data_IF_212619292884
#
_entry.id   IF_212619292884
#
_cell.length_a   1.000
_cell.length_b   1.000
_cell.length_c   1.000
_cell.angle_alpha   90.00
_cell.angle_beta   90.00
_cell.angle_gamma   90.00
#
_symmetry.space_group_name_H-M   'P 1'
#
loop_
_entity.id
_entity.type
_entity.pdbx_description
1 polymer ?
#
# COMPACT_ATOMS: atom_id res chain seq x y z
N UNK A 1 -34.67 5.64 -5.02
CA UNK A 1 -35.56 5.77 -3.71
C UNK A 1 -34.63 5.55 -2.62
N UNK A 2 -34.52 6.05 -1.14
CA UNK A 2 -34.06 5.46 -0.15
C UNK A 2 -34.93 4.13 0.18
N UNK A 3 -34.11 2.89 0.59
CA UNK A 3 -35.16 1.82 1.26
C UNK A 3 -34.76 2.03 2.16
N UNK A 4 -35.57 2.46 3.45
CA UNK A 4 -35.48 2.24 5.01
C UNK A 4 -35.55 1.26 5.65
N UNK A 5 -36.47 -0.06 4.98
CA UNK A 5 -36.52 -0.89 5.73
C UNK A 5 -35.32 -2.22 5.62
N UNK A 6 -34.14 -1.70 4.69
CA UNK A 6 -32.71 -2.39 4.29
C UNK A 6 -31.97 -1.81 5.74
N UNK A 7 -31.27 -3.38 6.04
CA UNK A 7 -30.22 -2.78 7.53
C UNK A 7 -28.57 -1.73 6.37
N UNK A 8 -28.17 -1.43 7.68
CA UNK A 8 -27.21 -0.55 6.72
C UNK A 8 -26.38 -1.38 5.58
N UNK A 9 -25.89 -2.51 5.99
CA UNK A 9 -25.12 -3.78 5.25
C UNK A 9 -25.71 -3.84 4.54
N UNK A 10 -27.35 -4.51 4.10
CA UNK A 10 -27.59 -4.77 2.65
C UNK A 10 -27.93 -3.63 2.22
N UNK A 11 -27.97 -2.28 2.49
CA UNK A 11 -27.65 -0.80 1.48
C UNK A 11 -26.42 -0.70 1.00
N UNK A 12 -25.08 -1.21 1.88
CA UNK A 12 -24.11 -0.63 1.13
C UNK A 12 -23.45 -2.07 0.47
N UNK A 13 -23.64 -3.09 0.86
CA UNK A 13 -23.84 -3.92 -0.52
C UNK A 13 -24.46 -3.78 -1.83
N UNK A 14 -25.91 -3.03 -1.52
CA UNK A 14 -26.61 -2.65 -2.31
C UNK A 14 -26.01 -1.53 -3.32
N UNK A 15 -25.12 -0.64 -2.76
CA UNK A 15 -24.85 0.57 -3.04
C UNK A 15 -23.43 -0.19 -4.22
N UNK A 16 -22.91 -0.71 -3.53
CA UNK A 16 -21.38 -1.61 -4.13
C UNK A 16 -21.43 -2.31 -5.48
N UNK A 17 -22.88 -2.89 -5.11
CA UNK A 17 -23.24 -3.62 -6.25
C UNK A 17 -23.73 -3.04 -7.91
N UNK A 18 -24.28 -1.51 -7.30
CA UNK A 18 -24.91 -1.18 -8.58
C UNK A 18 -23.54 -0.51 -9.09
N UNK A 19 -22.83 -0.13 -8.12
CA UNK A 19 -21.87 1.22 -8.54
C UNK A 19 -20.63 -0.36 -9.86
N UNK A 20 -20.30 -1.19 -9.12
CA UNK A 20 -20.06 -2.17 -9.89
C UNK A 20 -20.23 -2.78 -11.27
N UNK A 21 -21.84 -2.46 -11.56
CA UNK A 21 -23.02 -3.18 -12.51
C UNK A 21 -22.86 -1.65 -13.38
N UNK A 22 -23.14 -0.66 -12.79
CA UNK A 22 -23.40 0.75 -13.61
C UNK A 22 -22.00 1.48 -14.51
N UNK A 23 -20.63 0.64 -13.58
CA UNK A 23 -19.40 1.43 -13.81
C UNK A 23 -18.21 0.31 -13.79
N UNK A 24 -18.08 -0.55 -14.65
CA UNK A 24 -16.70 -1.40 -13.88
C UNK A 24 -15.57 -0.80 -13.89
N UNK A 25 -15.44 0.62 -14.28
CA UNK A 25 -14.12 1.32 -14.46
C UNK A 25 -13.96 1.97 -13.35
N UNK A 26 -15.25 2.11 -12.71
CA UNK A 26 -15.12 2.79 -11.60
C UNK A 26 -15.11 1.79 -10.25
N UNK A 27 -15.01 0.39 -10.11
CA UNK A 27 -14.71 -0.52 -9.79
C UNK A 27 -13.36 -0.43 -8.70
N UNK A 28 -12.08 -0.20 -9.89
CA UNK A 28 -10.70 0.04 -8.37
C UNK A 28 -11.41 1.14 -7.72
N UNK A 29 -12.02 2.67 -7.62
CA UNK A 29 -12.29 2.86 -6.89
C UNK A 29 -12.78 2.55 -5.62
N UNK A 30 -14.17 2.24 -5.67
CA UNK A 30 -14.81 1.23 -4.82
C UNK A 30 -13.89 0.07 -3.92
N UNK A 31 -13.14 -0.35 -4.68
CA UNK A 31 -12.31 -1.19 -3.96
C UNK A 31 -11.14 -0.50 -3.09
N UNK A 32 -10.70 0.47 -3.78
CA UNK A 32 -9.93 1.30 -3.00
C UNK A 32 -10.19 1.84 -2.23
N UNK A 33 -11.69 2.14 -1.65
CA UNK A 33 -12.44 2.48 -0.45
C UNK A 33 -12.73 1.57 0.58
N UNK A 34 -12.25 0.40 0.28
CA UNK A 34 -12.11 -0.58 1.32
C UNK A 34 -11.27 -0.56 2.70
N UNK A 35 -11.36 -0.54 3.55
CA UNK A 35 -11.24 0.02 4.59
C UNK A 35 -10.92 -0.71 6.15
N UNK A 36 -10.36 -1.96 6.35
CA UNK A 36 -10.28 -3.02 7.41
C UNK A 36 -9.38 -2.37 8.30
N UNK A 37 -10.06 -2.26 9.38
CA UNK A 37 -9.46 -1.87 11.25
C UNK A 37 -7.99 -2.97 11.60
N UNK A 38 -7.73 -2.92 11.88
CA UNK A 38 -6.76 -4.12 12.23
C UNK A 38 -7.24 -5.30 13.57
N UNK A 39 -7.55 -5.91 13.16
CA UNK A 39 -7.83 -7.43 13.11
C UNK A 39 -9.64 -7.23 12.97
N UNK A 40 -10.00 -6.75 12.18
CA UNK A 40 -11.23 -7.07 11.14
C UNK A 40 -11.45 -8.07 10.18
N UNK A 41 -10.36 -8.79 9.64
CA UNK A 41 -10.15 -9.86 8.89
C UNK A 41 -10.25 -11.12 9.67
N UNK A 42 -10.02 -12.08 9.24
CA UNK A 42 -9.30 -13.46 10.15
C UNK A 42 -8.36 -13.69 9.52
N UNK A 43 -7.32 -13.62 10.88
CA UNK A 43 -5.90 -14.13 10.53
C UNK A 43 -5.34 -14.80 10.16
N UNK A 44 -4.25 -15.42 10.00
CA UNK A 44 -2.90 -16.03 9.21
C UNK A 44 -2.51 -16.95 10.32
N UNK A 45 -2.50 -15.86 11.76
CA UNK A 45 -1.31 -15.93 12.46
C UNK A 45 -2.45 -17.49 13.57
N UNK A 46 -1.94 -18.43 13.79
CA UNK A 46 -1.81 -19.32 14.59
C UNK A 46 -1.57 -20.71 14.14
N UNK A 47 -2.34 -21.32 15.24
CA UNK A 47 -2.24 -23.30 14.56
C UNK A 47 -2.91 -23.45 13.66
N UNK A 48 -3.56 -23.95 12.47
CA UNK A 48 -4.09 -24.47 11.15
C UNK A 48 -5.93 -24.75 11.72
N UNK A 49 -6.38 -25.35 13.40
CA UNK A 49 -7.59 -25.27 14.12
C UNK A 49 -8.11 -23.90 14.07
N UNK A 50 -6.67 -23.08 14.50
CA UNK A 50 -7.18 -21.70 14.98
C UNK A 50 -7.74 -20.69 13.74
N UNK A 51 -6.77 -20.91 12.95
CA UNK A 51 -7.10 -20.17 11.97
C UNK A 51 -8.62 -20.65 10.96
N UNK A 52 -8.61 -22.06 10.52
CA UNK A 52 -10.62 -22.27 10.53
C UNK A 52 -11.50 -22.00 11.21
N UNK A 53 -11.26 -22.05 12.64
CA UNK A 53 -12.11 -21.56 13.25
C UNK A 53 -12.88 -20.16 13.68
N UNK A 54 -11.54 -19.44 13.38
CA UNK A 54 -11.73 -17.80 13.26
C UNK A 54 -12.31 -17.62 11.77
N UNK A 55 -11.99 -18.26 10.66
CA UNK A 55 -12.30 -18.41 9.73
C UNK A 55 -13.74 -19.11 9.38
N UNK A 56 -14.46 -19.42 9.98
CA UNK A 56 -15.85 -20.29 10.16
C UNK A 56 -17.08 -19.27 10.99
N UNK A 57 -15.96 -18.79 12.06
CA UNK A 57 -16.69 -17.64 12.82
C UNK A 57 -17.33 -16.33 12.13
N UNK A 58 -16.36 -16.17 11.11
CA UNK A 58 -16.08 -14.79 10.45
C UNK A 58 -17.33 -15.11 9.08
N UNK A 59 -17.27 -16.11 8.68
CA UNK A 59 -18.07 -16.66 7.64
C UNK A 59 -19.09 -16.84 8.08
N UNK A 60 -19.88 -17.33 9.31
CA UNK A 60 -20.93 -17.40 9.62
C UNK A 60 -21.81 -15.62 10.44
N UNK A 61 -20.66 -15.15 10.37
CA UNK A 61 -21.10 -13.63 10.71
C UNK A 61 -22.21 -13.49 9.64
N UNK A 62 -23.67 -12.96 10.13
CA UNK A 62 -24.77 -12.79 8.57
C UNK A 62 -24.72 -10.87 9.09
N UNK A 63 -24.28 -10.34 9.69
CA UNK A 63 -24.34 -8.81 9.58
C UNK A 63 -22.90 -8.66 9.41
N UNK A 64 -22.26 -9.18 8.64
CA UNK A 64 -20.92 -8.28 7.69
C UNK A 64 -21.14 -8.26 7.00
N UNK A 65 -20.35 -7.34 5.87
CA UNK A 65 -20.05 -6.97 5.12
C UNK A 65 -18.88 -8.32 4.43
N UNK A 66 -19.26 -8.16 3.06
CA UNK A 66 -18.60 -9.11 2.33
C UNK A 66 -17.02 -8.16 2.15
N UNK A 67 -16.00 -9.05 1.98
CA UNK A 67 -14.21 -7.94 2.45
C UNK A 67 -14.43 -6.81 1.24
N UNK A 68 -14.92 -7.01 -0.04
CA UNK A 68 -14.49 -6.03 -1.03
C UNK A 68 -15.90 -5.13 -1.02
N UNK A 69 -16.72 -4.87 -0.22
CA UNK A 69 -17.77 -3.81 0.29
C UNK A 69 -17.16 -2.63 0.90
N UNK A 70 -17.34 -1.64 1.10
CA UNK A 70 -16.62 -0.55 1.94
C UNK A 70 -17.51 -1.03 2.68
N UNK A 71 -16.89 -0.52 4.48
CA UNK A 71 -17.96 0.50 5.62
C UNK A 71 -17.64 1.31 5.46
N UNK A 72 -18.36 2.71 4.94
CA UNK A 72 -18.43 3.96 4.65
C UNK A 72 -18.47 4.13 6.26
N UNK A 73 -18.81 3.83 7.27
CA UNK A 73 -18.76 4.31 8.40
C UNK A 73 -17.28 4.36 9.44
N UNK A 74 -15.88 3.71 8.44
CA UNK A 74 -14.78 3.44 8.97
C UNK A 74 -14.42 4.49 8.18
N UNK A 75 -13.11 4.65 8.74
CA UNK A 75 -12.19 5.49 8.08
C UNK A 75 -10.54 5.02 9.08
N UNK A 76 -9.53 4.34 8.34
CA UNK A 76 -8.68 3.95 8.34
C UNK A 76 -7.41 4.94 8.20
N UNK A 77 -7.37 5.42 7.08
CA UNK A 77 -6.27 6.16 6.31
C UNK A 77 -6.74 6.45 5.19
N UNK A 78 -5.79 7.65 4.56
CA UNK A 78 -6.29 7.90 3.47
C UNK A 78 -6.38 6.89 1.81
N UNK A 79 -6.95 7.40 1.08
CA UNK A 79 -7.11 6.42 -0.19
C UNK A 79 -6.43 6.86 -1.18
N UNK A 80 -5.32 5.52 -1.39
CA UNK A 80 -3.79 6.44 -3.08
C UNK A 80 -4.38 6.32 -3.94
N UNK A 81 -5.58 5.47 -4.22
CA UNK A 81 -5.94 5.01 -5.68
C UNK A 81 -6.98 6.24 -5.76
N UNK A 82 -7.05 7.76 -5.41
CA UNK A 82 -8.18 8.73 -5.54
C UNK A 82 -7.84 8.90 -7.24
N UNK A 83 -9.45 9.40 -7.40
CA UNK A 83 -9.53 9.46 -8.93
C UNK A 83 -8.73 10.82 -9.45
N UNK A 84 -7.95 11.54 -8.71
CA UNK A 84 -6.83 12.21 -9.36
C UNK A 84 -5.09 11.66 -9.13
N UNK A 85 -5.56 10.60 -8.78
CA UNK A 85 -4.03 9.73 -8.43
C UNK A 85 -2.60 9.39 -9.32
N UNK A 86 -2.05 9.61 -9.65
CA UNK A 86 -1.27 10.27 -10.75
C UNK A 86 -0.69 8.19 -11.46
N UNK A 87 -0.95 7.27 -10.13
CA UNK A 87 -0.24 6.05 -10.22
C UNK A 87 -0.79 5.15 -11.28
N UNK A 88 -0.07 4.18 -12.01
CA UNK A 88 -0.89 3.37 -13.21
C UNK A 88 -0.25 1.89 -12.96
N UNK A 89 -0.45 1.26 -11.71
CA UNK A 89 -0.20 0.19 -11.58
C UNK A 89 -0.70 -0.72 -13.12
N UNK A 90 -1.52 -0.78 -13.42
CA UNK A 90 -2.95 -1.17 -14.14
C UNK A 90 -1.86 -1.59 -16.08
N UNK A 91 -1.51 -0.48 -15.55
CA UNK A 91 -0.58 -0.35 -17.26
C UNK A 91 -2.15 -0.33 -18.39
N UNK A 92 -2.17 -0.93 -19.56
CA UNK A 92 -2.50 -1.03 -20.02
C UNK A 92 -4.14 -2.20 -20.18
N UNK A 93 -3.87 -2.60 -18.89
CA UNK A 93 -5.05 -3.66 -18.75
C UNK A 93 -6.20 -2.91 -18.37
N UNK A 94 -7.28 -3.78 -18.82
CA UNK A 94 -8.73 -3.26 -18.39
C UNK A 94 -9.45 -3.84 -17.08
N UNK A 95 -10.22 -3.20 -16.51
CA UNK A 95 -11.14 -4.08 -15.49
C UNK A 95 -11.80 -5.40 -16.30
N UNK A 96 -11.18 -6.37 -15.52
CA UNK A 96 -12.06 -7.66 -15.79
C UNK A 96 -12.88 -7.81 -14.51
N UNK A 97 -14.11 -7.69 -14.23
CA UNK A 97 -14.86 -8.63 -13.17
C UNK A 97 -16.18 -8.70 -13.32
N UNK A 98 -16.69 -9.87 -12.02
CA UNK A 98 -17.70 -10.64 -12.26
C UNK A 98 -18.56 -10.60 -10.77
N UNK A 99 -19.68 -10.02 -10.42
CA UNK A 99 -19.96 -10.23 -9.25
C UNK A 99 -20.87 -11.97 -9.16
N UNK A 100 -20.78 -13.05 -8.58
CA UNK A 100 -21.13 -14.06 -8.48
C UNK A 100 -21.89 -14.58 -7.01
N UNK A 101 -23.40 -15.24 -7.34
CA UNK A 101 -23.61 -15.33 -6.31
C UNK A 101 -24.24 -16.91 -6.01
N UNK A 102 -22.95 -17.31 -4.96
CA UNK A 102 -22.90 -18.88 -4.99
C UNK A 102 -22.43 -19.65 -3.75
N UNK A 103 -23.87 -19.27 -3.24
CA UNK A 103 -23.75 -19.39 -1.23
C UNK A 103 -24.23 -18.14 -1.28
N UNK A 104 -22.57 -17.55 -0.73
CA UNK A 104 -22.18 -16.33 -0.56
C UNK A 104 -21.93 -15.09 -1.72
N UNK A 105 -22.42 -13.68 -1.68
CA UNK A 105 -22.22 -12.90 -2.98
C UNK A 105 -20.06 -12.73 -3.02
N UNK A 106 -20.20 -12.96 -3.97
CA UNK A 106 -18.43 -13.15 -4.34
C UNK A 106 -18.41 -11.74 -5.83
N UNK A 107 -17.51 -11.44 -5.39
CA UNK A 107 -16.52 -10.57 -6.27
C UNK A 107 -15.78 -11.25 -7.46
N UNK A 108 -15.41 -11.85 -8.44
CA UNK A 108 -15.01 -12.67 -9.12
C UNK A 108 -13.81 -11.01 -10.05
N UNK A 109 -12.56 -11.20 -9.80
CA UNK A 109 -11.91 -10.37 -10.31
C UNK A 109 -9.89 -11.16 -11.05
N UNK A 110 -10.15 -10.27 -12.14
CA UNK A 110 -8.58 -10.96 -12.67
C UNK A 110 -7.81 -9.84 -12.55
N UNK A 111 -6.16 -10.46 -12.21
CA UNK A 111 -5.03 -9.83 -12.31
C UNK A 111 -4.46 -10.22 -12.40
N UNK A 112 -2.77 -10.19 -11.95
CA UNK A 112 -1.25 -10.77 -11.97
C UNK A 112 -1.35 -10.84 -10.24
N UNK A 113 -1.00 -12.48 -9.53
CA UNK A 113 -0.40 -12.13 -8.46
C UNK A 113 1.12 -11.85 -8.12
N UNK A 114 1.77 -11.07 -7.58
CA UNK A 114 3.00 -11.03 -7.51
C UNK A 114 3.82 -10.95 -7.04
N UNK A 115 3.42 -11.12 -4.96
CA UNK A 115 4.54 -12.03 -4.51
C UNK A 115 3.89 -12.22 -2.92
N UNK A 116 4.39 -12.34 -2.14
CA UNK A 116 3.78 -12.87 -0.57
C UNK A 116 4.42 -11.88 0.46
N UNK A 117 3.63 -11.43 1.25
CA UNK A 117 4.06 -10.80 2.51
C UNK A 117 5.17 -11.72 3.34
N UNK A 118 6.35 -11.41 3.59
CA UNK A 118 7.12 -11.93 4.62
C UNK A 118 6.92 -10.82 5.96
N UNK A 119 7.15 -9.51 6.14
CA UNK A 119 7.49 -8.96 6.88
C UNK A 119 6.37 -7.85 7.28
N UNK A 120 5.52 -7.52 7.73
CA UNK A 120 4.36 -6.47 8.26
C UNK A 120 4.68 -6.16 10.26
N UNK A 121 5.32 -5.25 10.07
CA UNK A 121 5.64 -4.64 11.61
C UNK A 121 3.95 -4.02 11.86
N UNK A 122 4.33 -3.05 12.98
CA UNK A 122 3.34 -2.35 13.08
C UNK A 122 2.62 -1.34 12.96
N UNK A 123 1.45 -0.57 12.16
CA UNK A 123 0.85 0.42 11.47
C UNK A 123 1.82 1.90 11.80
N UNK A 124 2.43 2.34 11.14
CA UNK A 124 2.85 3.74 11.64
C UNK A 124 1.83 5.25 12.13
N UNK A 125 2.29 5.70 13.15
CA UNK A 125 2.31 6.88 13.53
C UNK A 125 2.11 8.26 13.46
N UNK A 126 1.09 8.94 13.70
CA UNK A 126 0.96 10.24 13.38
C UNK A 126 2.40 11.48 13.55
N UNK A 127 3.66 10.71 14.09
CA UNK A 127 4.56 11.40 14.74
C UNK A 127 5.93 10.51 14.48
N UNK A 128 6.31 9.67 14.22
CA UNK A 128 7.26 8.52 13.31
C UNK A 128 8.22 9.14 13.05
N UNK A 129 7.54 9.92 12.14
CA UNK A 129 8.84 10.82 11.28
C UNK A 129 9.19 12.40 11.53
N UNK A 130 8.82 12.59 12.75
CA UNK A 130 8.98 14.61 13.19
C UNK A 130 10.14 14.47 14.48
N UNK A 131 10.41 13.52 14.62
CA UNK A 131 11.75 13.04 15.99
C UNK A 131 13.10 13.42 15.27
N UNK A 132 13.75 13.93 16.05
CA UNK A 132 15.12 13.95 15.40
C UNK A 132 15.90 13.15 16.56
N UNK A 133 16.84 12.35 15.90
CA UNK A 133 18.04 11.53 16.81
C UNK A 133 18.82 12.05 17.72
N UNK A 134 18.38 11.59 19.19
CA UNK A 134 19.73 12.44 20.08
C UNK A 134 20.33 11.55 21.07
N UNK A 135 21.75 11.91 20.97
CA UNK A 135 22.32 10.80 22.00
C UNK A 135 21.57 10.28 23.32
N UNK A 136 21.88 9.01 23.31
CA UNK A 136 21.45 8.32 24.67
C UNK A 136 19.42 8.01 24.26
N UNK A 137 19.11 8.16 22.84
CA UNK A 137 17.58 7.56 22.91
C UNK A 137 17.89 6.67 21.72
N UNK A 138 16.24 5.53 22.15
CA UNK A 138 16.45 4.68 21.11
C UNK A 138 16.52 5.51 20.05
N UNK A 139 16.59 4.51 19.22
CA UNK A 139 16.84 4.35 17.08
C UNK A 139 15.23 5.06 16.88
N UNK A 140 15.27 5.51 16.08
CA UNK A 140 13.85 6.67 15.59
C UNK A 140 13.16 5.29 14.60
N UNK A 141 11.84 5.63 14.44
CA UNK A 141 11.38 4.61 13.36
C UNK A 141 11.97 4.54 11.90
N UNK A 142 12.59 5.26 11.78
CA UNK A 142 12.79 5.38 10.33
C UNK A 142 14.38 4.50 10.18
N UNK A 143 14.97 4.53 11.40
CA UNK A 143 16.09 3.66 11.71
C UNK A 143 15.97 2.18 11.46
N UNK A 144 14.99 2.27 12.79
CA UNK A 144 13.87 0.87 13.07
C UNK A 144 13.20 -0.36 11.33
N UNK A 145 12.75 0.99 10.68
CA UNK A 145 12.35 0.56 9.63
C UNK A 145 13.95 0.26 8.86
N UNK A 146 14.35 0.85 8.39
CA UNK A 146 15.68 0.40 7.83
C UNK A 146 16.42 -0.66 7.77
N UNK A 147 16.67 -0.97 9.33
CA UNK A 147 17.59 -1.77 9.57
C UNK A 147 16.90 -3.57 10.01
N UNK A 148 15.87 -3.24 10.61
CA UNK A 148 14.84 -4.43 10.71
C UNK A 148 13.81 -4.85 9.71
N UNK A 149 13.26 -4.10 8.95
CA UNK A 149 12.97 -4.39 7.94
C UNK A 149 13.41 -4.74 6.55
N UNK A 150 14.01 -3.97 6.15
CA UNK A 150 14.99 -3.56 4.94
C UNK A 150 16.29 -4.41 5.09
N UNK A 151 16.66 -4.76 6.07
CA UNK A 151 17.82 -5.40 6.62
C UNK A 151 19.52 -4.53 5.91
N UNK A 152 18.90 -3.72 6.22
CA UNK A 152 19.81 -2.55 5.80
C UNK A 152 20.95 -1.69 6.60
N UNK A 153 22.27 -1.37 6.77
CA UNK A 153 23.03 -1.56 7.60
C UNK A 153 23.43 0.12 7.90
N UNK A 154 23.10 0.51 6.93
CA UNK A 154 23.30 2.36 6.95
C UNK A 154 22.97 2.73 5.50
N UNK A 155 22.37 4.09 5.75
CA UNK A 155 21.88 4.89 4.63
C UNK A 155 22.76 5.06 3.54
N UNK A 156 22.17 4.37 2.46
CA UNK A 156 23.01 3.92 1.48
C UNK A 156 22.66 4.49 -0.04
N UNK A 157 22.95 5.18 -1.02
CA UNK A 157 23.18 5.38 -2.63
C UNK A 157 23.53 4.41 -4.15
N UNK A 158 24.47 3.36 -2.88
CA UNK A 158 25.22 2.77 -3.60
C UNK A 158 24.50 1.05 -3.89
N UNK A 159 23.55 1.00 -2.76
CA UNK A 159 22.84 -0.62 -2.72
C UNK A 159 21.30 -0.43 -3.82
N UNK A 160 21.24 -1.49 -4.91
CA UNK A 160 20.30 -1.59 -5.73
C UNK A 160 19.06 -2.21 -5.27
N UNK A 161 18.09 -1.39 -5.83
CA UNK A 161 16.40 -2.55 -5.62
C UNK A 161 16.22 -2.81 -6.74
N UNK A 162 15.25 -3.55 -7.19
CA UNK A 162 14.74 -4.58 -8.12
C UNK A 162 15.03 -4.01 -9.24
N UNK A 163 14.13 -2.89 -9.09
CA UNK A 163 14.34 -2.21 -10.35
C UNK A 163 16.13 -0.92 -11.16
N UNK A 164 16.77 -1.25 -10.33
CA UNK A 164 17.71 -0.72 -10.47
C UNK A 164 18.21 0.62 -9.76
N UNK A 165 16.79 1.29 -8.90
CA UNK A 165 17.20 2.54 -8.56
C UNK A 165 17.94 2.07 -6.88
N UNK A 166 18.20 2.97 -6.55
CA UNK A 166 18.96 3.18 -4.94
C UNK A 166 17.69 2.21 -3.86
N UNK A 167 18.22 1.52 -2.76
CA UNK A 167 17.54 1.09 -1.90
C UNK A 167 17.05 1.95 -1.16
N UNK A 168 17.69 3.03 -0.77
CA UNK A 168 17.59 3.87 0.04
C UNK A 168 16.19 4.98 -0.59
N UNK A 169 16.91 4.90 -2.19
CA UNK A 169 15.62 5.51 -2.72
C UNK A 169 13.79 5.23 -2.73
N UNK A 170 13.94 3.65 -3.02
CA UNK A 170 12.92 2.80 -2.69
C UNK A 170 11.87 3.09 -1.50
N UNK A 171 12.66 2.78 -0.41
CA UNK A 171 11.89 3.14 0.96
C UNK A 171 11.66 3.95 1.10
N UNK A 172 12.52 5.69 0.69
CA UNK A 172 11.77 6.98 1.13
C UNK A 172 10.73 6.84 -0.05
N UNK A 173 10.72 6.44 -0.56
CA UNK A 173 9.37 6.32 -1.87
C UNK A 173 8.39 5.63 -1.43
N UNK A 174 8.35 4.49 -0.16
CA UNK A 174 7.60 4.01 -0.46
C UNK A 174 6.75 4.70 0.99
N UNK A 175 7.80 5.01 1.79
CA UNK A 175 6.86 5.69 3.24
C UNK A 175 6.80 6.65 2.52
N UNK A 176 6.42 7.88 1.35
CA UNK A 176 5.41 9.00 1.06
C UNK A 176 4.52 8.48 -0.05
N UNK A 177 4.41 7.44 -0.48
CA UNK A 177 3.08 6.70 -1.64
C UNK A 177 4.07 7.95 -2.48
N UNK A 178 5.29 7.40 -3.35
CA UNK A 178 5.60 8.24 -4.08
C UNK A 178 5.63 10.11 -4.42
N UNK A 179 5.92 10.24 -2.99
CA UNK A 179 5.77 11.72 -2.98
C UNK A 179 4.55 12.26 -3.74
N UNK A 180 3.25 11.99 -4.27
CA UNK A 180 2.30 12.15 -5.06
C UNK A 180 1.28 13.63 -4.22
N UNK A 181 1.63 13.22 -2.97
CA UNK A 181 0.76 14.39 -2.31
C UNK A 181 1.64 15.67 -2.36
N UNK A 182 3.00 15.46 -2.49
CA UNK A 182 3.83 16.80 -2.67
C UNK A 182 3.65 16.98 -3.84
N UNK A 183 3.65 16.84 -4.71
CA UNK A 183 3.22 17.30 -6.24
C UNK A 183 2.25 18.20 -6.37
N UNK A 184 1.15 17.55 -5.91
CA UNK A 184 -0.38 18.01 -5.85
C UNK A 184 -0.16 19.55 -4.76
N UNK A 185 0.61 19.26 -3.70
CA UNK A 185 0.88 20.21 -2.87
C UNK A 185 1.31 22.16 -3.45
N UNK A 186 2.45 21.42 -4.53
CA UNK A 186 3.28 22.34 -5.28
C UNK A 186 2.83 22.91 -6.56
N UNK A 187 1.00 22.43 -6.49
CA UNK A 187 0.71 22.25 -8.45
C UNK A 187 1.38 22.51 -9.31
N UNK A 188 2.72 20.93 -9.45
CA UNK A 188 3.18 20.61 -9.83
C UNK A 188 2.24 18.90 -10.82
N UNK A 189 2.30 18.71 -12.35
CA UNK A 189 2.62 17.66 -12.57
C UNK A 189 3.09 16.31 -11.75
N UNK A 190 2.43 15.22 -11.13
CA UNK A 190 3.76 14.18 -10.82
C UNK A 190 5.24 13.85 -11.74
N UNK A 191 4.25 13.70 -13.07
CA UNK A 191 5.39 13.49 -14.01
C UNK A 191 6.24 14.02 -14.54
N UNK A 192 6.10 15.17 -14.13
CA UNK A 192 7.21 16.05 -14.37
C UNK A 192 8.22 16.63 -13.44
N UNK A 193 7.81 15.95 -11.94
CA UNK A 193 9.40 15.88 -11.16
C UNK A 193 10.08 14.92 -11.29
N UNK A 194 11.35 15.01 -11.58
CA UNK A 194 12.32 14.31 -11.48
C UNK A 194 12.72 13.80 -10.60
N UNK A 195 12.99 12.77 -10.35
CA UNK A 195 13.65 11.44 -9.09
C UNK A 195 14.57 11.84 -8.32
N UNK A 196 15.63 12.91 -8.81
CA UNK A 196 16.52 13.20 -8.43
C UNK A 196 16.27 14.45 -7.44
N UNK A 197 15.03 15.06 -7.49
CA UNK A 197 14.60 16.31 -6.36
C UNK A 197 14.07 15.11 -5.14
N UNK A 198 13.01 14.46 -5.91
CA UNK A 198 12.79 13.72 -4.38
C UNK A 198 13.73 12.71 -3.54
N UNK A 199 14.52 12.23 -4.66
CA UNK A 199 16.32 11.75 -3.68
C UNK A 199 16.36 12.50 -2.86
N UNK A 200 16.82 13.78 -3.36
CA UNK A 200 17.70 15.18 -2.04
C UNK A 200 16.46 15.52 -1.18
N UNK A 201 15.46 15.54 -1.67
CA UNK A 201 14.78 15.88 -0.48
C UNK A 201 14.55 14.98 0.73
N UNK A 202 14.19 13.54 0.65
CA UNK A 202 14.87 12.87 1.49
C UNK A 202 16.00 12.70 2.19
N UNK A 203 16.76 12.64 1.14
CA UNK A 203 18.30 12.50 1.93
C UNK A 203 18.62 13.69 2.86
N UNK A 204 17.98 14.85 2.43
CA UNK A 204 17.86 16.17 3.27
C UNK A 204 17.13 15.39 4.92
N UNK A 205 16.03 14.83 4.81
CA UNK A 205 15.16 14.52 5.74
C UNK A 205 16.10 14.09 6.89
N UNK A 206 16.76 12.79 6.51
CA UNK A 206 17.98 11.89 6.84
C UNK A 206 18.71 12.35 7.44
N UNK A 207 19.47 13.24 6.93
CA UNK A 207 20.38 14.31 7.74
C UNK A 207 20.59 14.86 8.67
N UNK A 208 19.10 15.51 8.59
CA UNK A 208 18.35 16.65 9.56
C UNK A 208 17.88 15.42 10.62
N UNK A 209 17.55 14.45 10.27
CA UNK A 209 16.73 13.68 11.64
C UNK A 209 18.26 13.28 12.02
N UNK A 210 18.86 12.32 11.28
CA UNK A 210 20.06 11.14 12.46
C UNK A 210 21.52 12.21 12.82
N UNK A 211 21.30 13.29 12.19
CA UNK A 211 22.68 14.49 12.25
C UNK A 211 23.89 14.05 11.03
N UNK A 212 25.62 14.05 12.44
CA UNK A 212 26.25 13.41 11.82
C UNK A 212 26.37 11.64 12.24
N UNK A 213 25.18 10.83 12.37
CA UNK A 213 25.36 9.45 12.67
C UNK A 213 26.44 8.78 11.91
N UNK A 214 26.70 7.87 12.41
CA UNK A 214 28.14 6.88 11.13
C UNK A 214 27.37 5.87 10.10
N UNK A 215 25.96 6.00 11.18
CA UNK A 215 24.62 5.38 9.54
C UNK A 215 24.23 6.09 8.63
N UNK A 216 25.00 7.43 7.94
CA UNK A 216 24.49 7.94 6.81
C UNK A 216 25.98 8.04 5.85
N UNK A 217 25.99 7.66 4.83
CA UNK A 217 26.93 7.86 3.80
C UNK A 217 27.18 8.83 3.32
N UNK A 218 28.44 9.25 2.97
CA UNK A 218 29.01 10.60 2.19
C UNK A 218 28.06 10.56 0.98
N UNK A 219 27.46 10.03 0.68
CA UNK A 219 26.50 9.77 -0.67
C UNK A 219 25.55 10.97 -0.18
N UNK A 220 24.89 10.30 1.15
CA UNK A 220 23.50 10.77 0.80
C UNK A 220 24.01 12.32 1.51
N UNK A 221 24.95 12.40 2.27
CA UNK A 221 24.96 13.84 3.04
C UNK A 221 25.53 14.90 1.54
N UNK A 222 25.88 14.24 0.24
CA UNK A 222 25.79 14.66 -1.03
C UNK A 222 24.97 15.54 -1.39
N UNK A 223 23.96 14.30 -1.46
CA UNK A 223 22.62 14.24 -2.13
C UNK A 223 21.79 15.27 -1.15
N UNK A 224 21.82 15.39 0.19
CA UNK A 224 21.25 16.35 1.01
C UNK A 224 21.59 17.58 1.12
N UNK A 225 22.83 18.10 0.68
CA UNK A 225 23.20 19.53 0.26
C UNK A 225 22.68 19.99 -1.15
N UNK A 226 22.64 19.08 -2.17
CA UNK A 226 21.81 19.42 -3.45
C UNK A 226 20.75 20.00 -3.59
N UNK A 227 19.72 19.64 -2.23
CA UNK A 227 18.57 20.07 -2.06
C UNK A 227 18.44 21.68 -1.84
N UNK A 228 19.63 22.48 -1.43
CA UNK A 228 19.52 23.87 -0.71
C UNK A 228 19.62 24.59 -1.73
N UNK A 229 19.60 24.12 -3.27
CA UNK A 229 18.89 24.78 -4.42
C UNK A 229 17.29 24.61 -4.87
N UNK A 230 16.63 24.33 -3.86
CA UNK A 230 15.14 24.24 -3.93
C UNK A 230 14.55 24.98 -3.11
N UNK A 231 14.15 26.07 -2.99
CA UNK A 231 13.56 26.99 -2.12
C UNK A 231 12.25 26.34 -1.73
N UNK A 232 12.00 25.24 -0.91
CA UNK A 232 11.03 24.81 0.07
C UNK A 232 11.04 24.54 1.34
N UNK A 233 9.83 25.00 2.13
CA UNK A 233 9.19 25.17 3.18
C UNK A 233 8.79 24.05 3.90
N UNK A 234 8.92 23.40 2.61
CA UNK A 234 8.04 21.65 3.05
C UNK A 234 9.16 20.95 3.27
N UNK A 235 8.99 20.22 4.29
CA UNK A 235 9.41 18.54 4.83
C UNK A 235 8.96 17.85 4.65
N UNK A 236 9.83 16.81 3.89
CA UNK A 236 9.42 15.38 3.29
C UNK A 236 8.67 14.59 3.97
N UNK A 237 9.48 14.44 5.68
CA UNK A 237 7.96 14.03 6.85
C UNK A 237 6.93 14.17 6.91
N UNK A 238 6.33 15.40 6.38
CA UNK A 238 4.77 15.68 6.20
C UNK A 238 4.24 15.22 5.26
N UNK A 239 5.03 14.88 4.19
CA UNK A 239 4.42 14.52 2.85
C UNK A 239 4.47 12.64 3.24
N UNK A 240 5.64 11.79 4.23
CA UNK A 240 5.77 10.65 4.82
C UNK A 240 4.13 10.10 5.54
N UNK A 241 4.21 10.99 6.91
CA UNK A 241 3.28 11.11 7.90
C UNK A 241 1.41 10.84 6.82
N UNK A 242 1.51 12.05 5.91
CA UNK A 242 0.63 11.94 4.91
C UNK A 242 -0.28 10.98 4.47
N UNK A 243 1.19 10.24 3.74
CA UNK A 243 0.82 9.06 3.50
C UNK A 243 0.59 7.92 4.10
N UNK A 244 1.02 7.61 4.85
CA UNK A 244 1.71 6.40 5.97
C UNK A 244 1.12 6.50 7.48
N UNK A 245 0.15 7.75 7.96
CA UNK A 245 -0.56 7.37 9.11
C UNK A 245 -1.09 5.88 9.07
N UNK A 246 -1.62 5.40 10.23
CA UNK A 246 -2.38 4.06 10.06
C UNK A 246 -1.98 2.93 9.16
N UNK A 247 -1.20 3.13 8.42
CA UNK A 247 -0.58 2.02 7.39
C UNK A 247 0.77 1.19 7.69
N UNK A 248 1.11 0.12 7.32
CA UNK A 248 2.28 -0.85 7.91
C UNK A 248 3.06 -0.78 6.42
N UNK A 249 4.47 -0.14 7.33
CA UNK A 249 5.66 -0.28 5.58
C UNK A 249 5.72 -1.73 5.68
N UNK A 250 6.23 -2.96 5.14
CA UNK A 250 5.96 -3.61 5.21
C UNK A 250 6.73 -4.57 3.86
N UNK A 251 7.77 -5.53 3.66
CA UNK A 251 8.56 -5.81 2.61
C UNK A 251 8.05 -7.60 2.38
N UNK A 252 7.75 -7.80 1.13
CA UNK A 252 7.64 -9.39 0.24
C UNK A 252 8.53 -10.08 0.63
N UNK A 253 8.39 -11.37 0.09
CA UNK A 253 9.51 -12.52 -0.12
C UNK A 253 10.78 -11.99 -0.76
N UNK A 254 9.90 -11.17 -1.95
CA UNK A 254 10.98 -11.18 -3.62
C UNK A 254 12.04 -9.62 -3.09
N UNK A 255 11.86 -9.11 -1.86
CA UNK A 255 12.00 -8.37 -1.52
C UNK A 255 11.38 -6.66 -2.02
N UNK A 256 10.22 -6.97 -2.33
CA UNK A 256 9.42 -5.11 -2.48
C UNK A 256 8.82 -5.14 -0.85
N UNK A 257 9.49 -3.26 -1.08
CA UNK A 257 9.26 -2.54 -0.21
C UNK A 257 7.66 -1.84 -0.64
N UNK A 258 6.83 -2.09 0.57
CA UNK A 258 4.96 -1.44 0.41
C UNK A 258 4.48 -1.15 1.82
N UNK A 259 3.54 0.02 1.35
CA UNK A 259 3.20 0.37 2.60
C UNK A 259 1.77 0.18 2.34
N UNK A 260 0.96 -0.50 3.04
CA UNK A 260 0.03 -1.18 2.95
C UNK A 260 -1.25 -1.01 4.29
N UNK A 261 -2.45 -1.36 4.18
CA UNK A 261 -3.62 -0.79 5.25
C UNK A 261 -3.28 -1.56 6.91
N UNK A 262 -3.86 -1.05 7.54
CA UNK A 262 -3.82 -1.66 8.93
C UNK A 262 -3.43 -2.88 9.14
N UNK A 263 -4.94 -3.78 8.84
CA UNK A 263 -5.09 -4.68 8.73
C UNK A 263 -4.67 -5.95 8.11
N UNK A 264 -3.18 -5.40 7.27
CA UNK A 264 -2.02 -6.53 6.83
C UNK A 264 -1.23 -7.70 7.55
N UNK A 265 -0.79 -8.45 7.09
CA UNK A 265 -0.82 -9.93 7.69
C UNK A 265 0.35 -10.41 7.13
N UNK A 266 1.92 -10.85 7.61
CA UNK A 266 2.39 -12.19 6.98
C UNK A 266 1.56 -13.17 6.48
N UNK A 267 2.14 -13.49 4.79
CA UNK A 267 0.76 -14.37 4.50
C UNK A 267 -0.16 -13.95 3.45
N UNK A 268 0.04 -12.49 3.61
CA UNK A 268 -1.16 -11.70 2.48
C UNK A 268 -0.26 -11.03 1.43
N UNK A 269 -1.26 -11.67 0.06
CA UNK A 269 -0.79 -11.50 -1.10
C UNK A 269 -0.62 -10.35 -1.81
N UNK A 270 0.64 -10.23 -2.59
CA UNK A 270 0.65 -8.11 -3.16
C UNK A 270 0.19 -9.09 -4.48
N UNK A 271 -1.00 -8.40 -5.11
CA UNK A 271 -1.30 -8.37 -6.33
C UNK A 271 -1.78 -7.03 -7.38
N UNK A 272 -1.69 -7.13 -8.63
CA UNK A 272 -1.99 -6.03 -9.43
C UNK A 272 -3.65 -6.49 -10.07
N UNK A 273 -4.58 -6.04 -10.03
CA UNK A 273 -6.13 -6.10 -10.10
C UNK A 273 -6.07 -5.09 -11.41
N UNK A 274 -6.68 -5.97 -12.40
CA UNK A 274 -6.66 -5.11 -13.63
C UNK A 274 -7.81 -3.90 -13.70
N UNK A 275 -7.12 -2.74 -14.54
CA UNK A 275 -7.52 -1.80 -14.30
C UNK A 275 -7.23 -0.48 -13.27
N UNK A 276 -6.88 -1.22 -12.32
CA UNK A 276 -6.45 -0.65 -10.87
C UNK A 276 -5.29 0.50 -11.03
N UNK A 277 -5.40 1.83 -10.19
CA UNK A 277 -3.90 2.27 -10.50
C UNK A 277 -3.44 1.87 -9.20
N UNK A 278 -3.69 1.62 -8.31
CA UNK A 278 -2.20 1.15 -7.07
C UNK A 278 -2.63 -1.01 -6.89
N UNK A 279 -1.42 -1.59 -6.82
CA UNK A 279 -1.33 -3.02 -6.10
C UNK A 279 -2.42 -2.98 -5.09
N UNK A 280 -3.06 -4.30 -4.76
CA UNK A 280 -3.93 -4.25 -3.55
C UNK A 280 -3.12 -5.69 -2.78
N UNK A 281 -3.49 -5.86 -1.73
CA UNK A 281 -3.17 -6.65 -1.01
C UNK A 281 -4.26 -7.65 -0.51
N UNK A 282 -4.38 -8.61 -1.02
CA UNK A 282 -5.26 -10.46 -0.58
C UNK A 282 -4.61 -11.05 0.43
N UNK A 283 -6.04 -11.27 1.10
CA UNK A 283 -5.65 -12.67 1.89
C UNK A 283 -6.63 -14.33 1.78
N UNK A 284 -5.47 -15.10 1.07
CA UNK A 284 -6.23 -15.97 1.19
C UNK A 284 -6.96 -16.55 1.86
N UNK A 285 -7.89 -17.49 1.73
CA UNK A 285 -9.03 -18.30 2.45
C UNK A 285 -9.57 -19.40 1.83
N UNK A 286 -8.52 -20.65 1.83
CA UNK A 286 -9.00 -21.82 1.00
C UNK A 286 -8.57 -21.49 -0.17
N UNK A 287 -9.69 -21.51 -1.01
CA UNK A 287 -9.36 -21.37 -2.88
C UNK A 287 -10.30 -20.14 -2.91
N UNK A 288 -10.65 -19.11 -1.75
CA UNK A 288 -11.13 -17.78 -2.16
C UNK A 288 -9.94 -16.68 -1.53
N UNK A 289 -10.46 -15.25 -1.26
CA UNK A 289 -9.64 -14.52 -1.01
C UNK A 289 -10.51 -13.67 0.38
N UNK A 290 -9.57 -12.60 0.59
CA UNK A 290 -10.46 -11.51 1.36
C UNK A 290 -9.51 -10.36 0.84
N UNK A 291 -10.31 -9.31 0.65
CA UNK A 291 -9.82 -8.27 0.33
C UNK A 291 -9.28 -7.04 1.18
N UNK A 292 -8.04 -6.68 1.38
CA UNK A 292 -7.26 -6.39 2.72
C UNK A 292 -7.46 -5.01 2.37
N UNK A 293 -7.08 -4.78 1.48
CA UNK A 293 -6.82 -3.01 1.06
C UNK A 293 -5.58 -2.82 -0.21
N UNK A 294 -5.92 -1.53 -0.76
CA UNK A 294 -5.01 -0.75 -1.68
C UNK A 294 -3.55 -0.86 -0.92
N UNK A 295 -2.65 -0.75 -1.64
CA UNK A 295 -0.92 -0.37 -1.16
C UNK A 295 -0.66 0.00 -2.58
N UNK A 296 0.65 0.81 -1.63
CA UNK A 296 1.83 1.71 -2.96
C UNK A 296 3.19 0.05 -2.58
N UNK A 297 3.73 -0.28 -3.68
CA UNK A 297 4.28 -0.68 -4.07
C UNK A 297 5.50 -0.77 -4.63
N UNK A 298 6.63 -0.05 -4.01
CA UNK A 298 7.87 0.34 -5.46
C UNK A 298 8.03 -0.54 -6.17
N UNK A 299 8.42 0.38 -7.76
CA UNK A 299 8.37 -0.64 -8.70
C UNK A 299 7.37 -1.43 -9.57
N UNK A 300 6.20 -0.98 -8.97
CA UNK A 300 5.60 -1.94 -9.60
C UNK A 300 3.83 -0.55 -9.78
N UNK A 301 4.45 0.59 -9.65
CA UNK A 301 3.61 2.34 -9.72
C UNK A 301 2.95 2.31 -11.08
N UNK A 302 3.78 1.70 -12.44
CA UNK A 302 3.80 2.73 -13.32
C UNK A 302 3.41 1.32 -15.07
N UNK A 303 3.36 0.55 -14.62
CA UNK A 303 2.34 -0.43 -15.41
C UNK A 303 3.76 -1.86 -15.22
N UNK A 304 4.42 -2.16 -14.66
CA UNK A 304 5.41 -2.81 -14.41
C UNK A 304 5.11 -4.41 -14.33
N UNK A 305 3.86 -4.48 -13.67
CA UNK A 305 3.26 -5.47 -13.33
C UNK A 305 2.89 -6.65 -14.79
N UNK A 306 2.13 -5.64 -15.77
CA UNK A 306 1.42 -5.77 -16.83
C UNK A 306 2.53 -5.78 -17.97
N UNK A 307 4.16 -5.31 -17.93
CA UNK A 307 4.81 -5.62 -18.78
C UNK A 307 5.76 -7.27 -18.26
N UNK A 308 5.55 -7.14 -17.30
CA UNK A 308 5.92 -8.88 -16.65
C UNK A 308 4.61 -9.44 -17.42
N UNK A 309 3.93 -9.73 -17.44
CA UNK A 309 2.48 -10.29 -17.95
C UNK A 309 2.83 -10.42 -19.36
N UNK A 310 3.14 -9.54 -20.23
CA UNK A 310 3.47 -9.91 -21.53
C UNK A 310 4.60 -9.95 -22.14
N UNK A 311 5.32 -10.13 -20.73
CA UNK A 311 7.03 -11.14 -20.97
C UNK A 311 6.83 -12.20 -20.68
N UNK A 312 5.85 -12.94 -20.49
CA UNK A 312 5.28 -14.23 -19.68
C UNK A 312 6.31 -14.41 -18.43
N UNK A 313 6.83 -13.74 -17.61
CA UNK A 313 7.23 -13.66 -16.50
C UNK A 313 6.35 -13.77 -15.33
N UNK A 314 4.92 -12.76 -15.30
CA UNK A 314 3.74 -13.22 -14.82
C UNK A 314 2.48 -14.13 -15.52
N UNK A 315 1.61 -14.49 -14.79
CA UNK A 315 0.24 -14.62 -15.14
C UNK A 315 -1.15 -14.23 -14.69
N UNK A 316 -1.94 -14.04 -15.53
CA UNK A 316 -3.26 -14.02 -15.20
C UNK A 316 -3.85 -15.03 -14.27
N UNK A 317 -4.24 -14.48 -13.07
CA UNK A 317 -5.02 -15.30 -12.12
C UNK A 317 -6.39 -14.49 -11.78
N UNK A 318 -7.30 -15.65 -11.70
CA UNK A 318 -8.38 -15.30 -11.48
C UNK A 318 -8.91 -15.04 -9.48
N UNK A 319 -9.13 -13.92 -9.31
CA UNK A 319 -9.50 -14.11 -7.38
C UNK A 319 -10.44 -14.19 -7.25
N UNK A 320 -11.42 -14.55 -6.32
CA UNK A 320 -12.67 -14.71 -6.30
C UNK A 320 -12.62 -14.48 -4.66
N UNK A 321 -13.15 -12.84 -4.36
CA UNK A 321 -13.50 -12.69 -2.84
C UNK A 321 -14.38 -12.44 -2.23
N UNK A 322 -14.57 -13.09 -1.24
CA UNK A 322 -15.72 -13.06 -0.49
C UNK A 322 -15.77 -11.92 0.47
#
# INVERSE_FOLDING_TARGET
MADYTKTVEETYIDVAVRILQANPAAACILLAAVQHSRHSLPSHRGTAVQVEKSLEIWLRNRQKLPSWVPDWRCFEAIILAEPICPHYAHGDSSTKLEIVQEGDLLLRVHGVEIDIIEECPQPLQYRDFYGKKTPGQPPTMIEQLWHDICRKERFNLNDRYLDGQSVFFAFMQTLSNGCVQAAGHECRPYHEVLDCVWLWKAARYIVETLGSSDDVSEEVQKAAESAKCESDQEKWSRWANSASEGRIFARTGRGYYMLGPSALETGDVVCVLFGSKVPFCLRPIGRRYLIVGECYVHGLMKGEAIDMLSRDELHEKIFDIV
#
